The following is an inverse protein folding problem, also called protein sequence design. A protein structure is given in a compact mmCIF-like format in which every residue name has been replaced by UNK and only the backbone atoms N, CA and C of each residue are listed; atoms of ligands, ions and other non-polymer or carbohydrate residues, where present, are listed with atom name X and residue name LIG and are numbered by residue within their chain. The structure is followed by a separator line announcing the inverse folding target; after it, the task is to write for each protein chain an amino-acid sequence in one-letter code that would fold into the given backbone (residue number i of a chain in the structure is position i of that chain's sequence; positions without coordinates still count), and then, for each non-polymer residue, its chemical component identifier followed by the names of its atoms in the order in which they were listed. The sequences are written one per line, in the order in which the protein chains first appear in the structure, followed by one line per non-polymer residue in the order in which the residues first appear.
data_IF_212897855773
#
_entry.id   IF_212897855773
#
_cell.length_a   1.000
_cell.length_b   1.000
_cell.length_c   1.000
_cell.angle_alpha   90.00
_cell.angle_beta   90.00
_cell.angle_gamma   90.00
#
_symmetry.space_group_name_H-M   'P 1'
#
loop_
_entity.id
_entity.type
_entity.pdbx_description
1 polymer ?
#
# COMPACT_ATOMS: atom_id res chain seq x y z
N UNK A 1 17.21 -17.38 33.76
CA UNK A 1 17.98 -16.34 32.99
C UNK A 1 17.67 -15.86 31.64
N UNK A 2 16.63 -14.82 32.23
CA UNK A 2 16.01 -14.49 30.88
C UNK A 2 16.63 -13.07 30.17
N UNK A 3 16.05 -13.07 28.92
CA UNK A 3 15.67 -11.82 27.91
C UNK A 3 15.35 -12.52 26.27
N UNK A 4 14.01 -12.18 26.17
CA UNK A 4 13.22 -12.17 25.09
C UNK A 4 12.40 -11.40 24.68
N UNK A 5 12.29 -10.17 23.54
CA UNK A 5 11.79 -9.23 23.51
C UNK A 5 10.30 -9.18 22.66
N UNK A 6 9.37 -8.72 23.19
CA UNK A 6 8.62 -8.28 23.02
C UNK A 6 7.96 -8.37 21.78
N UNK A 7 6.94 -8.60 20.84
CA UNK A 7 6.11 -8.40 19.57
C UNK A 7 5.41 -9.62 18.97
N UNK A 8 4.89 -10.50 19.65
CA UNK A 8 3.84 -11.31 19.20
C UNK A 8 2.60 -11.41 19.74
N UNK A 9 1.86 -10.38 19.16
CA UNK A 9 0.37 -10.29 19.38
C UNK A 9 -0.31 -11.30 18.94
N UNK A 10 -0.22 -12.63 18.47
CA UNK A 10 -1.09 -13.68 18.48
C UNK A 10 -2.28 -13.84 19.10
N UNK A 11 -3.59 -13.83 18.75
CA UNK A 11 -4.88 -14.08 18.30
C UNK A 11 -5.19 -15.61 19.04
N UNK A 12 -5.47 -15.77 20.30
CA UNK A 12 -6.91 -16.39 19.87
C UNK A 12 -7.04 -16.98 21.83
N UNK A 13 -8.20 -16.70 21.91
CA UNK A 13 -9.67 -17.75 22.80
C UNK A 13 -9.58 -17.57 24.55
N UNK A 14 -9.98 -17.07 24.98
CA UNK A 14 -11.27 -17.60 26.12
C UNK A 14 -10.95 -17.92 27.48
N UNK A 15 -11.77 -17.50 28.02
CA UNK A 15 -12.50 -18.50 29.35
C UNK A 15 -13.21 -17.22 29.92
N UNK A 16 -14.47 -17.77 30.23
CA UNK A 16 -15.69 -17.45 31.28
C UNK A 16 -15.01 -17.73 32.73
N UNK A 17 -15.69 -17.09 33.60
CA UNK A 17 -15.97 -17.48 35.07
C UNK A 17 -15.56 -17.12 36.13
N UNK A 18 -16.38 -16.48 37.25
CA UNK A 18 -16.15 -15.97 38.92
C UNK A 18 -16.87 -15.29 38.66
N UNK A 19 -17.89 -15.55 39.73
CA UNK A 19 -19.00 -14.42 40.44
C UNK A 19 -18.14 -14.16 41.80
N UNK A 20 -18.38 -12.67 41.96
CA UNK A 20 -17.95 -12.38 43.84
C UNK A 20 -18.21 -11.10 44.03
N UNK A 21 -19.53 -10.67 44.86
CA UNK A 21 -19.37 -9.29 46.17
C UNK A 21 -19.55 -8.01 45.54
N UNK A 22 -21.16 -7.72 45.66
CA UNK A 22 -21.15 -6.14 45.84
C UNK A 22 -20.45 -5.72 47.18
N UNK A 23 -19.80 -5.07 46.33
CA UNK A 23 -19.33 -3.74 48.14
C UNK A 23 -19.51 -2.58 47.43
N UNK A 24 -20.05 -1.69 47.89
CA UNK A 24 -20.35 0.07 47.86
C UNK A 24 -18.97 0.66 47.20
N UNK A 25 -19.17 1.62 46.07
CA UNK A 25 -17.75 2.16 46.17
C UNK A 25 -18.69 3.47 45.93
N UNK A 26 -16.91 4.32 46.84
CA UNK A 26 -17.36 5.68 46.74
C UNK A 26 -17.16 6.45 45.71
N UNK A 27 -17.59 8.03 45.48
CA UNK A 27 -17.64 8.52 44.51
C UNK A 27 -16.17 8.98 43.87
N UNK A 28 -16.17 8.85 42.81
CA UNK A 28 -14.88 8.76 41.82
C UNK A 28 -14.39 9.93 41.86
N UNK A 29 -13.26 10.18 43.05
CA UNK A 29 -12.02 10.89 42.68
C UNK A 29 -11.42 10.99 41.38
N UNK A 30 -11.30 11.40 40.46
CA UNK A 30 -10.62 11.41 39.62
C UNK A 30 -9.38 11.01 39.64
N UNK A 31 -8.40 9.66 39.44
CA UNK A 31 -7.40 9.30 39.75
C UNK A 31 -6.56 10.54 38.37
N UNK A 32 -5.59 11.26 38.37
CA UNK A 32 -4.72 11.65 37.47
C UNK A 32 -4.24 10.38 36.87
N UNK A 33 -4.87 9.62 35.68
CA UNK A 33 -4.35 8.62 35.10
C UNK A 33 -3.11 8.57 34.78
N UNK A 34 -1.84 7.79 35.12
CA UNK A 34 -0.55 7.96 34.64
C UNK A 34 -0.52 8.26 33.44
N UNK A 35 0.17 9.10 32.65
CA UNK A 35 0.48 9.33 31.50
C UNK A 35 0.90 8.37 30.86
N UNK A 36 0.71 7.24 29.86
CA UNK A 36 1.19 6.11 29.51
C UNK A 36 1.87 6.70 27.90
N UNK A 37 3.06 6.84 28.40
CA UNK A 37 3.30 7.25 26.69
C UNK A 37 4.60 6.44 26.53
N UNK A 38 4.94 5.61 25.33
CA UNK A 38 6.21 4.76 25.30
C UNK A 38 6.56 5.47 24.46
N UNK A 39 7.91 5.47 24.51
CA UNK A 39 9.11 6.31 23.88
C UNK A 39 9.09 6.30 22.31
N UNK A 40 9.21 6.72 21.54
CA UNK A 40 9.66 6.47 19.73
C UNK A 40 11.32 5.16 20.08
N UNK A 41 11.26 4.13 20.05
CA UNK A 41 11.97 3.30 19.87
C UNK A 41 12.63 3.49 17.97
N UNK A 42 13.63 4.29 17.55
CA UNK A 42 13.69 4.09 16.46
C UNK A 42 14.72 2.80 16.24
N UNK A 43 13.84 1.84 15.56
CA UNK A 43 14.29 0.57 14.76
C UNK A 43 14.96 0.63 13.62
N UNK A 44 16.37 0.23 13.70
CA UNK A 44 16.94 0.27 11.90
C UNK A 44 16.22 -1.37 11.68
N UNK A 45 15.50 -1.12 10.48
CA UNK A 45 14.80 -2.13 9.58
C UNK A 45 15.90 -3.33 9.31
N UNK A 46 15.77 -4.57 9.48
CA UNK A 46 16.46 -5.50 9.22
C UNK A 46 15.71 -6.47 8.03
N UNK A 47 16.43 -7.06 7.05
CA UNK A 47 16.22 -7.45 6.19
C UNK A 47 14.64 -8.79 6.11
N UNK A 48 13.79 -8.41 5.69
CA UNK A 48 12.61 -9.62 5.84
C UNK A 48 13.32 -10.78 5.89
N UNK A 49 13.92 -11.21 6.81
CA UNK A 49 14.28 -12.65 6.67
C UNK A 49 14.16 -14.05 6.45
N UNK A 50 12.54 -14.30 5.77
CA UNK A 50 12.14 -15.86 5.72
C UNK A 50 12.15 -15.47 4.40
N UNK A 51 11.82 -14.82 3.65
CA UNK A 51 10.72 -15.27 2.21
C UNK A 51 11.93 -14.71 0.96
N UNK A 52 13.62 -14.73 1.17
CA UNK A 52 14.10 -14.12 0.10
C UNK A 52 14.07 -14.66 -0.68
N UNK A 53 14.08 -14.48 -1.98
CA UNK A 53 14.37 -15.26 -3.50
C UNK A 53 15.74 -14.72 -4.24
N UNK A 54 16.22 -15.54 -4.42
CA UNK A 54 17.64 -15.47 -5.28
C UNK A 54 17.18 -15.59 -6.60
N UNK A 55 17.28 -15.48 -7.51
CA UNK A 55 17.28 -15.50 -9.12
C UNK A 55 18.09 -15.17 -10.15
N UNK A 56 18.40 -15.64 -11.27
CA UNK A 56 19.43 -15.28 -12.63
C UNK A 56 18.33 -14.58 -12.71
N UNK A 57 18.37 -13.30 -13.02
CA UNK A 57 17.60 -12.02 -14.08
C UNK A 57 18.20 -11.93 -15.31
N UNK A 58 18.34 -12.13 -16.31
CA UNK A 58 19.20 -12.04 -17.51
C UNK A 58 20.32 -12.04 -17.34
N UNK A 59 21.17 -12.60 -16.82
CA UNK A 59 22.77 -13.21 -16.19
C UNK A 59 23.01 -12.26 -15.49
N UNK A 60 22.33 -11.64 -14.65
CA UNK A 60 22.66 -11.32 -13.13
C UNK A 60 22.30 -12.13 -11.93
N UNK A 61 22.64 -12.47 -10.99
CA UNK A 61 22.08 -12.87 -9.73
C UNK A 61 21.20 -11.97 -8.95
N UNK A 62 20.16 -11.85 -8.84
CA UNK A 62 19.40 -10.97 -7.66
C UNK A 62 19.05 -11.47 -6.68
N UNK A 63 19.04 -11.38 -5.40
CA UNK A 63 18.43 -11.56 -4.24
C UNK A 63 17.31 -10.51 -4.30
N UNK A 64 16.28 -10.72 -3.56
CA UNK A 64 14.91 -9.67 -3.32
C UNK A 64 14.16 -10.42 -2.50
N UNK A 65 13.28 -9.54 -1.92
CA UNK A 65 12.08 -9.52 -0.75
C UNK A 65 11.17 -9.60 -2.21
N UNK A 66 10.20 -10.71 -2.38
CA UNK A 66 9.41 -11.19 -3.61
C UNK A 66 7.97 -10.16 -3.10
N UNK A 67 7.78 -9.20 -2.15
CA UNK A 67 6.76 -8.34 -1.97
C UNK A 67 7.01 -7.43 -1.71
N UNK A 68 5.68 -6.17 -1.77
CA UNK A 68 6.37 -4.56 -1.12
C UNK A 68 6.16 -5.02 0.34
N UNK A 69 6.73 -4.13 1.08
CA UNK A 69 6.54 -3.45 2.28
C UNK A 69 5.00 -2.29 2.44
N UNK A 70 4.40 -1.75 3.16
CA UNK A 70 3.82 -1.06 3.41
C UNK A 70 3.99 -0.47 4.71
N UNK A 71 3.86 0.87 4.82
CA UNK A 71 3.97 1.31 6.18
C UNK A 71 2.31 1.16 6.50
N UNK A 72 2.19 0.95 8.45
CA UNK A 72 3.39 1.05 9.08
C UNK A 72 3.99 -0.23 9.37
N UNK A 73 3.85 -1.22 9.13
CA UNK A 73 4.03 -2.47 9.14
C UNK A 73 5.25 -3.14 7.71
N UNK A 74 6.11 -2.01 7.58
CA UNK A 74 7.85 -2.42 6.38
C UNK A 74 8.32 -3.27 7.14
N UNK A 75 8.28 -4.41 6.18
CA UNK A 75 8.56 -5.99 6.39
C UNK A 75 7.25 -6.99 6.46
N UNK A 76 6.41 -6.77 6.60
CA UNK A 76 5.31 -7.67 6.34
C UNK A 76 5.14 -7.63 4.81
N UNK A 77 4.49 -8.61 4.11
CA UNK A 77 4.21 -8.72 2.50
C UNK A 77 3.08 -8.32 2.23
N UNK A 78 2.67 -7.19 1.44
CA UNK A 78 1.57 -6.46 0.84
C UNK A 78 1.35 -7.15 0.07
N UNK A 79 1.93 -6.95 -1.05
CA UNK A 79 1.54 -7.11 -2.17
C UNK A 79 2.93 -8.07 -3.33
N UNK A 80 2.77 -9.29 -3.93
CA UNK A 80 3.62 -9.93 -4.94
C UNK A 80 4.40 -8.29 -5.69
N UNK A 81 5.89 -8.78 -5.92
CA UNK A 81 6.22 -8.42 -6.84
C UNK A 81 6.02 -9.34 -8.15
N UNK A 82 5.64 -8.87 -9.53
CA UNK A 82 5.18 -9.81 -10.54
C UNK A 82 5.68 -9.47 -11.90
N UNK A 83 6.76 -8.60 -11.93
CA UNK A 83 7.01 -7.98 -13.20
C UNK A 83 8.32 -7.59 -12.49
N UNK A 84 9.20 -7.79 -14.03
CA UNK A 84 10.78 -7.58 -13.14
C UNK A 84 11.30 -6.66 -15.10
N UNK A 85 11.96 -5.57 -14.62
CA UNK A 85 12.52 -4.75 -15.64
C UNK A 85 14.11 -4.80 -15.66
N UNK A 86 14.77 -5.07 -16.91
CA UNK A 86 15.74 -5.13 -17.18
C UNK A 86 16.63 -4.20 -18.36
N UNK A 87 17.54 -4.08 -18.66
CA UNK A 87 18.67 -3.01 -19.80
C UNK A 87 18.29 -1.54 -18.99
N UNK A 88 17.71 -0.71 -19.63
CA UNK A 88 17.68 0.55 -19.70
C UNK A 88 15.94 0.46 -18.55
N UNK A 89 15.79 -0.09 -17.75
CA UNK A 89 15.08 -0.15 -16.84
C UNK A 89 14.72 0.68 -15.73
N UNK A 90 15.27 2.11 -15.77
CA UNK A 90 14.88 3.01 -15.42
C UNK A 90 13.69 3.69 -14.47
N UNK A 91 13.07 3.48 -13.79
CA UNK A 91 11.52 2.89 -13.62
C UNK A 91 11.31 5.18 -13.36
N UNK A 92 12.20 6.09 -13.51
CA UNK A 92 11.24 7.05 -14.24
C UNK A 92 11.02 7.46 -15.73
N UNK A 93 12.49 6.71 -16.42
CA UNK A 93 12.20 6.50 -17.91
C UNK A 93 10.47 6.01 -18.22
N UNK A 94 10.57 4.93 -17.87
CA UNK A 94 9.15 3.43 -17.60
C UNK A 94 7.93 4.57 -17.56
N UNK A 95 8.00 5.14 -16.36
CA UNK A 95 6.89 5.88 -15.84
C UNK A 95 6.44 6.69 -17.02
N UNK A 96 7.49 7.87 -17.48
CA UNK A 96 7.58 8.80 -18.16
C UNK A 96 6.78 8.12 -19.66
N UNK A 97 7.20 6.97 -20.10
CA UNK A 97 6.91 6.13 -21.55
C UNK A 97 5.18 5.77 -21.17
N UNK A 98 5.06 5.25 -19.80
CA UNK A 98 3.13 4.89 -19.73
C UNK A 98 2.72 5.72 -19.83
N UNK A 99 2.95 6.78 -18.95
CA UNK A 99 2.19 8.09 -19.23
C UNK A 99 1.74 8.56 -20.78
N UNK A 100 2.78 8.55 -21.62
CA UNK A 100 2.69 8.65 -23.49
C UNK A 100 1.83 8.18 -23.83
N UNK A 101 1.07 7.09 -23.58
CA UNK A 101 0.64 5.70 -24.32
C UNK A 101 -0.92 6.33 -24.64
N UNK A 102 -1.81 6.23 -24.98
CA UNK A 102 -3.02 5.73 -24.90
C UNK A 102 -3.69 5.03 -24.21
N UNK A 103 -4.86 4.90 -23.84
CA UNK A 103 -5.32 3.76 -23.04
C UNK A 103 -5.71 3.06 -23.88
N UNK A 104 -6.05 2.90 -25.38
CA UNK A 104 -6.43 1.85 -25.77
C UNK A 104 -6.18 0.92 -26.29
N UNK A 105 -6.25 -0.21 -25.87
CA UNK A 105 -6.01 -1.75 -25.71
C UNK A 105 -6.73 -2.69 -27.06
N UNK A 106 -7.47 -1.87 -27.87
CA UNK A 106 -8.80 -2.92 -28.81
C UNK A 106 -7.82 -3.17 -29.92
N UNK A 107 -6.63 -2.85 -30.38
CA UNK A 107 -6.27 -3.26 -31.05
C UNK A 107 -5.32 -4.29 -31.09
N UNK A 108 -5.42 -4.65 -29.52
CA UNK A 108 -4.73 -6.22 -28.84
C UNK A 108 -5.69 -7.18 -28.73
N UNK A 109 -7.31 -6.64 -29.44
CA UNK A 109 -8.31 -7.43 -29.25
C UNK A 109 -9.21 -7.83 -27.85
N UNK A 110 -8.25 -6.36 -26.55
CA UNK A 110 -9.31 -6.22 -25.69
C UNK A 110 -10.68 -5.12 -25.76
N UNK A 111 -11.16 -5.32 -24.84
CA UNK A 111 -13.05 -4.47 -25.02
C UNK A 111 -12.50 -3.09 -24.94
N UNK A 112 -13.49 -2.14 -25.69
CA UNK A 112 -12.87 -0.57 -24.97
C UNK A 112 -13.69 -0.26 -24.16
N UNK A 113 -13.31 -1.14 -22.40
CA UNK A 113 -13.93 -0.72 -21.83
C UNK A 113 -13.28 -1.07 -20.65
N UNK A 114 -13.07 -0.03 -19.37
CA UNK A 114 -12.40 -0.48 -18.33
C UNK A 114 -12.02 -1.96 -17.75
N UNK A 115 -10.79 -2.67 -17.53
CA UNK A 115 -9.89 -2.08 -17.43
C UNK A 115 -9.15 -1.31 -18.37
N UNK A 116 -9.36 -1.79 -19.90
CA UNK A 116 -8.94 -2.11 -21.07
C UNK A 116 -8.21 -0.50 -21.90
N UNK A 117 -9.51 0.45 -21.73
CA UNK A 117 -9.58 1.68 -22.30
C UNK A 117 -8.67 2.60 -21.37
N UNK A 118 -8.32 2.41 -19.96
CA UNK A 118 -7.82 3.57 -19.16
C UNK A 118 -6.25 4.05 -19.91
N UNK A 119 -5.67 5.65 -19.68
CA UNK A 119 -4.45 5.75 -19.28
C UNK A 119 -3.85 5.62 -18.08
N UNK A 120 -2.40 5.65 -18.09
CA UNK A 120 -1.76 5.83 -16.98
C UNK A 120 -1.77 7.23 -16.64
N UNK A 121 -1.56 7.26 -15.26
CA UNK A 121 -1.43 8.66 -13.98
C UNK A 121 -0.45 8.51 -13.48
N UNK A 122 -0.31 9.39 -12.77
CA UNK A 122 0.68 9.44 -11.25
C UNK A 122 -0.59 9.09 -10.39
N UNK A 123 -0.55 8.06 -9.51
CA UNK A 123 -1.54 7.27 -8.27
C UNK A 123 -1.22 8.06 -6.73
N UNK A 124 -2.44 8.55 -6.29
CA UNK A 124 -2.44 8.67 -4.96
C UNK A 124 -1.84 7.02 -4.22
N UNK A 125 -0.98 7.80 -3.25
CA UNK A 125 -0.64 6.63 -2.62
C UNK A 125 0.11 6.78 -1.35
N UNK A 126 0.60 5.59 -0.36
CA UNK A 126 1.86 6.34 0.76
C UNK A 126 3.19 5.62 0.24
N UNK A 127 3.90 6.32 0.51
CA UNK A 127 5.37 5.49 0.42
C UNK A 127 4.76 3.88 1.03
N UNK A 128 5.91 3.13 -0.13
CA UNK A 128 6.17 1.74 0.04
C UNK A 128 7.41 1.44 -0.32
N UNK A 129 7.87 -0.03 -0.09
CA UNK A 129 9.18 -0.13 0.18
C UNK A 129 9.40 -1.83 -0.63
N UNK A 130 10.66 -2.18 -1.31
CA UNK A 130 11.24 -3.18 -1.02
C UNK A 130 12.58 -3.98 -1.00
N UNK A 131 12.63 -4.75 -0.89
CA UNK A 131 14.36 -5.21 -0.37
C UNK A 131 14.88 -5.95 -1.23
N UNK A 132 16.55 -5.64 -1.71
CA UNK A 132 17.36 -6.63 -2.22
C UNK A 132 18.60 -6.72 -1.78
N UNK A 133 19.35 -7.59 -2.75
CA UNK A 133 21.05 -7.69 -1.88
C UNK A 133 21.30 -7.21 -3.13
N UNK A 134 22.20 -6.30 -3.51
CA UNK A 134 22.99 -5.78 -2.52
C UNK A 134 22.68 -4.03 -1.98
N UNK A 135 21.53 -3.93 -2.67
CA UNK A 135 21.07 -2.72 -2.20
C UNK A 135 20.14 -2.56 -0.78
N UNK A 136 19.67 -2.88 -0.37
CA UNK A 136 18.73 -3.13 0.98
C UNK A 136 18.08 -2.39 0.97
N UNK A 137 17.29 -1.65 1.93
CA UNK A 137 15.74 -1.34 1.27
C UNK A 137 15.51 -0.28 0.70
N UNK A 138 14.55 0.10 -0.54
CA UNK A 138 14.21 0.92 -1.20
C UNK A 138 13.08 1.43 -0.57
N UNK A 139 12.53 2.50 -0.80
CA UNK A 139 11.63 3.83 -0.24
C UNK A 139 10.86 4.20 -1.18
N UNK A 140 11.44 4.76 -2.10
CA UNK A 140 10.68 5.58 -3.29
C UNK A 140 10.40 4.83 -4.20
N UNK A 141 9.13 4.80 -4.14
CA UNK A 141 8.51 4.20 -5.29
C UNK A 141 7.58 5.14 -6.43
N UNK A 142 7.79 4.61 -7.74
CA UNK A 142 6.88 5.32 -8.39
C UNK A 142 5.73 4.78 -8.50
N UNK A 143 4.68 5.36 -8.06
CA UNK A 143 2.96 4.74 -8.54
C UNK A 143 2.08 5.54 -9.02
N UNK A 144 1.34 4.77 -10.38
CA UNK A 144 1.14 4.97 -11.37
C UNK A 144 -0.26 4.22 -11.57
N UNK A 145 -1.42 5.14 -11.33
CA UNK A 145 -2.41 4.14 -11.55
C UNK A 145 -3.47 4.38 -13.10
N UNK A 146 -4.40 3.40 -13.46
CA UNK A 146 -5.20 3.15 -14.66
C UNK A 146 -6.58 3.00 -14.08
N UNK A 147 -7.52 4.39 -14.65
CA UNK A 147 -8.40 4.45 -13.66
C UNK A 147 -8.79 5.02 -12.89
N UNK A 148 -9.10 5.44 -11.53
CA UNK A 148 -9.49 6.60 -10.64
C UNK A 148 -9.49 6.20 -9.10
N UNK A 149 -8.44 6.42 -8.42
CA UNK A 149 -8.49 6.03 -6.87
C UNK A 149 -9.71 5.86 -6.47
N UNK A 150 -11.04 6.59 -6.77
CA UNK A 150 -12.18 6.37 -6.01
C UNK A 150 -13.25 4.84 -6.37
N UNK A 151 -12.16 4.17 -7.28
CA UNK A 151 -13.38 2.98 -8.39
C UNK A 151 -12.81 2.07 -8.13
N UNK A 152 -12.32 1.46 -9.28
CA UNK A 152 -11.56 0.75 -9.93
C UNK A 152 -10.56 0.96 -10.40
N UNK A 153 -9.10 0.65 -10.27
CA UNK A 153 -8.17 1.32 -10.82
C UNK A 153 -6.80 -0.14 -11.06
N UNK A 154 -6.37 0.10 -12.16
CA UNK A 154 -4.98 -0.69 -11.96
C UNK A 154 -4.16 0.09 -11.28
N UNK A 155 -3.22 -0.31 -10.40
CA UNK A 155 -2.40 0.12 -9.74
C UNK A 155 -1.08 -0.41 -9.85
N UNK A 156 0.25 0.08 -10.26
CA UNK A 156 0.90 -0.30 -10.44
C UNK A 156 2.41 0.40 -9.50
N UNK A 157 3.81 -0.47 -9.11
CA UNK A 157 4.55 0.36 -8.10
C UNK A 157 5.92 -0.13 -8.81
N UNK A 158 6.73 0.79 -8.42
CA UNK A 158 7.80 0.17 -9.36
C UNK A 158 8.57 1.15 -8.99
N UNK A 159 9.89 0.15 -8.62
CA UNK A 159 10.91 0.24 -7.36
C UNK A 159 12.00 0.00 -8.10
N UNK A 160 13.07 0.92 -7.75
CA UNK A 160 14.54 0.55 -8.02
C UNK A 160 15.38 -0.29 -7.22
N UNK A 161 15.93 -1.07 -8.36
CA UNK A 161 16.69 -2.39 -7.31
C UNK A 161 18.54 -2.68 -8.27
N UNK A 162 18.88 -1.72 -8.02
CA UNK A 162 20.25 -1.69 -8.54
C UNK A 162 19.66 -1.06 -10.24
N UNK A 163 20.32 -2.13 -11.01
CA UNK A 163 20.40 -1.92 -12.75
C UNK A 163 18.81 -2.21 -13.14
N UNK A 164 17.61 -3.15 -12.08
CA UNK A 164 16.84 -3.58 -12.34
C UNK A 164 15.18 -2.65 -11.70
N UNK A 165 14.86 -3.12 -12.67
CA UNK A 165 12.96 -2.72 -11.57
C UNK A 165 12.22 -3.27 -11.28
N UNK A 166 12.01 -3.21 -10.32
CA UNK A 166 10.82 -4.60 -9.42
C UNK A 166 9.95 -3.64 -9.43
N UNK A 167 8.77 -4.54 -10.30
CA UNK A 167 7.64 -3.98 -10.45
C UNK A 167 6.33 -4.76 -9.70
N UNK A 168 5.49 -4.30 -8.77
CA UNK A 168 3.96 -4.80 -8.36
C UNK A 168 3.30 -4.39 -9.08
N UNK A 169 2.14 -4.91 -9.76
CA UNK A 169 0.82 -4.50 -10.46
C UNK A 169 -0.67 -5.54 -9.61
N UNK A 170 -1.48 -4.59 -9.62
CA UNK A 170 -2.57 -5.27 -9.22
C UNK A 170 -4.09 -4.22 -9.57
N UNK A 171 -4.74 -5.04 -9.76
CA UNK A 171 -5.94 -4.40 -10.02
C UNK A 171 -6.84 -4.10 -8.30
N UNK A 172 -7.14 -2.99 -7.97
CA UNK A 172 -8.01 -2.86 -6.93
C UNK A 172 -9.47 -1.83 -6.94
N UNK A 173 -9.98 -2.12 -5.72
CA UNK A 173 -11.08 -1.44 -5.76
C UNK A 173 -10.83 -0.85 -4.47
N UNK A 174 -11.33 0.55 -4.16
CA UNK A 174 -11.50 0.97 -3.06
C UNK A 174 -12.74 0.62 -2.21
N UNK A 175 -12.68 0.64 -0.76
CA UNK A 175 -13.27 -0.18 0.29
C UNK A 175 -14.41 1.38 0.09
N UNK A 176 -15.74 1.21 0.41
CA UNK A 176 -16.89 2.07 0.48
C UNK A 176 -16.33 2.65 2.05
N UNK A 177 -16.55 3.93 2.16
CA UNK A 177 -15.99 4.76 3.67
C UNK A 177 -14.78 4.88 3.87
N UNK A 178 -13.54 4.23 3.67
CA UNK A 178 -12.15 3.80 3.71
C UNK A 178 -11.19 4.56 2.48
N UNK A 179 -9.78 4.90 2.85
CA UNK A 179 -8.81 5.39 1.98
C UNK A 179 -8.20 4.02 1.97
N UNK A 180 -8.45 2.70 1.70
CA UNK A 180 -8.06 1.57 1.98
C UNK A 180 -8.30 1.01 0.39
N UNK A 181 -7.77 0.18 -0.29
CA UNK A 181 -8.34 -0.59 -1.12
C UNK A 181 -8.33 -2.30 -1.00
N UNK A 182 -8.96 -2.45 -1.40
CA UNK A 182 -8.75 -4.18 -1.76
C UNK A 182 -8.44 -4.91 -3.02
N UNK A 183 -7.30 -5.36 -2.74
CA UNK A 183 -6.75 -5.77 -4.32
C UNK A 183 -7.86 -7.06 -4.81
N UNK A 184 -7.76 -6.99 -5.72
CA UNK A 184 -8.94 -8.19 -6.75
C UNK A 184 -8.32 -8.73 -7.78
N UNK A 185 -7.31 -8.59 -8.00
CA UNK A 185 -6.25 -9.43 -9.05
C UNK A 185 -5.10 -9.03 -8.96
N UNK A 186 -3.92 -9.98 -9.14
CA UNK A 186 -2.12 -9.90 -9.87
C UNK A 186 -2.49 -9.98 -11.29
N UNK A 187 -3.10 -11.30 -11.87
CA UNK A 187 -2.86 -11.78 -12.96
C UNK A 187 -3.23 -10.92 -14.26
N UNK A 188 -4.88 -10.27 -13.91
CA UNK A 188 -5.14 -9.24 -15.29
C UNK A 188 -4.48 -8.16 -15.33
N UNK A 189 -4.23 -7.08 -14.46
CA UNK A 189 -3.02 -6.40 -14.33
C UNK A 189 -1.99 -6.57 -14.82
N UNK A 190 -1.34 -7.67 -14.39
CA UNK A 190 0.04 -7.97 -15.46
C UNK A 190 0.37 -8.49 -16.48
N UNK A 191 -0.73 -8.87 -17.29
CA UNK A 191 -0.93 -9.02 -18.73
C UNK A 191 -1.23 -7.47 -19.11
N UNK A 192 -2.04 -6.30 -18.72
CA UNK A 192 -2.04 -5.90 -19.35
C UNK A 192 -0.90 -4.53 -19.16
N UNK A 193 -0.20 -4.76 -18.23
CA UNK A 193 0.88 -4.29 -17.84
C UNK A 193 2.39 -4.12 -18.90
N UNK A 194 2.15 -6.06 -19.01
CA UNK A 194 3.06 -6.62 -19.90
C UNK A 194 2.76 -5.91 -21.34
N UNK A 195 1.78 -5.67 -21.92
CA UNK A 195 1.33 -5.34 -22.60
C UNK A 195 1.72 -3.74 -23.22
N UNK A 196 1.52 -3.09 -22.11
CA UNK A 196 2.19 -1.60 -22.37
C UNK A 196 3.10 -1.42 -22.66
N UNK A 197 3.79 -2.11 -21.61
CA UNK A 197 5.47 -2.89 -21.83
C UNK A 197 6.29 -2.81 -22.98
N UNK A 198 5.67 -3.74 -24.04
CA UNK A 198 5.51 -3.66 -25.28
C UNK A 198 5.74 -2.75 -26.19
N UNK A 199 4.41 -1.86 -25.73
CA UNK A 199 4.07 -0.96 -26.69
C UNK A 199 4.89 0.24 -26.46
N UNK A 200 5.75 0.30 -25.19
CA UNK A 200 6.99 1.34 -25.03
C UNK A 200 8.33 1.03 -25.50
N UNK A 201 8.27 -0.68 -25.87
CA UNK A 201 9.31 -1.23 -26.53
C UNK A 201 10.25 -2.39 -25.81
N UNK A 202 9.50 -2.73 -24.78
CA UNK A 202 9.86 -3.62 -24.20
C UNK A 202 9.72 -4.89 -25.06
N UNK A 203 11.33 -5.71 -24.38
CA UNK A 203 10.81 -7.24 -24.83
C UNK A 203 10.94 -8.06 -24.28
N UNK A 204 9.89 -8.90 -24.36
CA UNK A 204 9.82 -9.98 -23.00
C UNK A 204 10.99 -11.23 -23.47
N UNK A 205 11.64 -11.50 -22.22
CA UNK A 205 12.94 -12.00 -22.72
C UNK A 205 13.30 -13.50 -21.48
N UNK A 206 12.23 -13.78 -20.95
CA UNK A 206 12.32 -14.82 -19.45
C UNK A 206 11.35 -14.80 -18.81
N UNK A 207 11.15 -15.53 -17.25
CA UNK A 207 10.41 -15.21 -16.86
C UNK A 207 10.74 -16.18 -15.71
N UNK A 208 11.17 -14.97 -14.33
CA UNK A 208 11.10 -15.61 -13.01
C UNK A 208 10.40 -16.47 -12.18
N UNK A 209 10.56 -17.86 -12.53
CA UNK A 209 9.58 -18.98 -11.84
C UNK A 209 9.53 -18.74 -10.70
N UNK A 210 8.70 -19.13 -9.72
CA UNK A 210 8.25 -19.33 -8.28
C UNK A 210 9.12 -18.16 -7.38
N UNK A 211 8.88 -17.04 -7.33
CA UNK A 211 9.14 -16.25 -7.35
C UNK A 211 7.99 -15.94 -5.87
N UNK A 212 6.96 -16.23 -5.72
CA UNK A 212 5.87 -15.74 -4.71
C UNK A 212 4.80 -17.25 -4.58
N UNK A 213 3.98 -16.96 -3.52
CA UNK A 213 3.37 -18.43 -3.27
C UNK A 213 2.27 -18.85 -4.68
N UNK A 214 2.22 -19.97 -5.22
CA UNK A 214 1.22 -20.10 -5.97
C UNK A 214 0.32 -21.44 -5.16
N UNK A 215 -0.68 -21.83 -6.02
CA UNK A 215 -2.05 -20.85 -7.16
C UNK A 215 -2.33 -19.68 -7.04
N UNK A 216 -2.40 -19.29 -5.20
CA UNK A 216 -3.41 -18.41 -4.80
C UNK A 216 -1.96 -17.52 -3.58
N UNK A 217 -2.10 -16.36 -3.21
CA UNK A 217 -1.48 -15.77 -2.31
C UNK A 217 -2.28 -15.33 -1.10
N UNK A 218 -3.55 -14.65 -1.36
CA UNK A 218 -4.59 -14.51 -0.66
C UNK A 218 -6.17 -14.57 -0.70
N UNK A 219 -6.56 -14.84 -0.08
CA UNK A 219 -8.44 -14.39 -0.02
C UNK A 219 -8.71 -13.27 -0.24
N UNK A 220 -9.81 -12.42 -1.14
CA UNK A 220 -10.44 -11.50 -1.09
C UNK A 220 -10.72 -11.35 -0.14
N UNK A 221 -11.09 -9.96 0.58
CA UNK A 221 -12.29 -9.67 1.45
C UNK A 221 -13.15 -9.87 1.15
N UNK A 222 -13.75 -10.69 1.97
CA UNK A 222 -15.54 -11.24 1.55
C UNK A 222 -16.59 -10.22 1.52
N UNK A 223 -16.50 -8.83 2.07
CA UNK A 223 -17.23 -8.00 2.01
C UNK A 223 -17.08 -7.44 0.47
N UNK A 224 -15.65 -7.39 0.19
CA UNK A 224 -15.37 -7.01 -1.24
C UNK A 224 -16.51 -7.51 -2.24
N UNK A 225 -15.98 -9.04 -2.10
CA UNK A 225 -16.05 -9.90 -3.04
C UNK A 225 -17.71 -10.35 -3.04
N UNK A 226 -18.80 -10.23 -1.90
CA UNK A 226 -20.23 -10.01 -1.83
C UNK A 226 -20.44 -8.96 -2.44
N UNK A 227 -20.14 -7.92 -2.55
CA UNK A 227 -20.03 -6.57 -2.82
C UNK A 227 -20.02 -6.77 -4.63
N UNK A 228 -19.12 -6.84 -5.02
CA UNK A 228 -18.85 -7.40 -6.61
C UNK A 228 -19.56 -8.13 -6.99
N UNK A 229 -19.97 -9.44 -6.50
CA UNK A 229 -20.92 -10.40 -6.93
C UNK A 229 -22.16 -9.92 -7.07
N UNK A 230 -23.05 -9.13 -6.40
CA UNK A 230 -23.90 -7.98 -5.66
C UNK A 230 -24.37 -6.76 -6.75
N UNK A 231 -23.47 -5.92 -7.06
CA UNK A 231 -23.49 -5.04 -7.86
C UNK A 231 -22.79 -4.99 -9.24
N UNK A 232 -21.69 -5.94 -9.33
CA UNK A 232 -20.97 -5.68 -10.15
C UNK A 232 -20.48 -7.20 -11.25
N UNK A 233 -21.64 -7.78 -11.82
CA UNK A 233 -22.25 -9.16 -12.76
C UNK A 233 -20.77 -8.98 -13.44
N UNK A 234 -20.81 -7.53 -14.32
CA UNK A 234 -19.66 -7.98 -15.35
C UNK A 234 -18.12 -7.84 -14.82
N UNK A 235 -18.10 -7.31 -13.85
CA UNK A 235 -16.55 -7.44 -12.97
C UNK A 235 -16.27 -8.45 -12.69
N UNK A 236 -17.50 -9.09 -11.51
CA UNK A 236 -16.93 -10.81 -11.44
C UNK A 236 -17.18 -11.81 -12.34
N UNK A 237 -17.88 -11.35 -13.45
CA UNK A 237 -17.69 -12.61 -14.65
C UNK A 237 -16.21 -12.32 -15.76
N UNK A 238 -15.91 -11.10 -15.41
CA UNK A 238 -14.19 -10.26 -15.98
C UNK A 238 -13.27 -10.70 -14.74
N UNK A 239 -13.48 -11.48 -13.56
CA UNK A 239 -12.39 -11.94 -12.87
C UNK A 239 -12.57 -13.42 -12.87
N UNK A 240 -13.58 -14.13 -12.38
CA UNK A 240 -14.18 -15.27 -12.20
C UNK A 240 -13.37 -16.50 -13.80
N UNK A 241 -13.08 -15.45 -15.21
CA UNK A 241 -13.28 -15.76 -16.27
C UNK A 241 -14.55 -16.20 -17.42
N UNK A 242 -14.00 -15.45 -18.27
CA UNK A 242 -14.72 -15.73 -19.68
C UNK A 242 -14.02 -16.64 -20.57
N UNK A 243 -14.49 -17.74 -20.64
CA UNK A 243 -13.86 -18.66 -20.92
C UNK A 243 -12.98 -18.60 -22.35
N UNK A 244 -13.66 -17.82 -23.01
CA UNK A 244 -13.27 -17.67 -24.57
C UNK A 244 -12.28 -16.89 -24.81
N UNK A 245 -11.93 -15.78 -23.87
CA UNK A 245 -10.99 -14.70 -24.43
C UNK A 245 -9.78 -14.78 -23.62
N UNK A 246 -9.10 -16.18 -22.99
CA UNK A 246 -7.40 -16.08 -22.89
C UNK A 246 -7.00 -15.29 -21.85
N UNK A 247 -8.16 -14.56 -21.11
CA UNK A 247 -7.40 -14.44 -20.30
C UNK A 247 -7.18 -14.98 -18.51
N UNK A 248 -6.72 -14.41 -17.82
CA UNK A 248 -5.76 -14.96 -16.79
C UNK A 248 -7.41 -15.37 -15.68
N UNK A 249 -7.18 -16.59 -14.83
CA UNK A 249 -8.07 -16.30 -13.40
C UNK A 249 -7.59 -15.31 -12.74
N UNK A 250 -8.69 -14.33 -12.27
CA UNK A 250 -7.96 -13.55 -11.04
C UNK A 250 -8.64 -14.17 -9.75
N UNK A 251 -10.01 -14.78 -9.60
CA UNK A 251 -10.33 -15.52 -8.42
C UNK A 251 -10.74 -16.60 -8.47
N UNK A 252 -10.44 -17.94 -7.53
CA UNK A 252 -10.81 -19.28 -7.95
C UNK A 252 -12.55 -19.41 -7.32
N UNK A 253 -13.15 -20.49 -7.26
CA UNK A 253 -14.65 -20.70 -6.58
C UNK A 253 -14.32 -20.24 -5.17
N UNK A 254 -13.72 -20.28 -4.05
CA UNK A 254 -13.73 -19.87 -3.41
C UNK A 254 -13.24 -18.53 -2.76
N UNK A 255 -13.22 -18.16 -3.85
CA UNK A 255 -12.43 -16.57 -3.54
C UNK A 255 -11.43 -16.21 -3.48
N UNK A 256 -10.34 -17.24 -3.37
CA UNK A 256 -8.74 -16.55 -3.74
C UNK A 256 -8.32 -15.90 -4.90
N UNK A 257 -7.48 -15.26 -4.29
CA UNK A 257 -6.46 -14.47 -5.11
C UNK A 257 -6.10 -15.37 -6.17
N UNK A 258 -6.29 -15.91 -7.25
CA UNK A 258 -4.87 -16.64 -8.07
C UNK A 258 -3.36 -15.91 -8.41
N UNK A 259 -2.51 -16.29 -8.20
CA UNK A 259 -1.59 -15.97 -8.83
C UNK A 259 -0.49 -17.02 -9.28
N UNK A 260 0.21 -17.15 -10.22
CA UNK A 260 1.02 -18.12 -10.72
C UNK A 260 2.46 -18.33 -10.31
N UNK A 261 2.52 -17.35 -9.19
CA UNK A 261 4.36 -17.69 -8.81
C UNK A 261 5.29 -16.90 -9.67
N UNK A 262 4.69 -16.11 -10.64
CA UNK A 262 6.11 -16.02 -11.95
C UNK A 262 6.43 -14.49 -11.72
N UNK A 263 7.13 -13.63 -12.30
CA UNK A 263 7.29 -12.41 -12.78
C UNK A 263 7.97 -12.82 -14.37
N UNK A 264 7.32 -12.35 -15.35
CA UNK A 264 7.77 -11.79 -16.54
C UNK A 264 8.45 -10.98 -16.45
N UNK A 265 10.07 -10.99 -17.36
CA UNK A 265 11.29 -10.81 -17.52
C UNK A 265 11.16 -9.85 -18.84
N UNK A 266 11.19 -7.90 -18.83
CA UNK A 266 11.31 -7.06 -19.65
C UNK A 266 12.50 -6.61 -20.03
N UNK A 267 13.02 -6.54 -21.04
CA UNK A 267 14.74 -5.89 -21.89
C UNK A 267 13.73 -4.70 -21.93
N UNK A 268 14.12 -3.52 -21.32
CA UNK A 268 13.78 -2.24 -21.63
C UNK A 268 14.98 -1.77 -22.75
N UNK A 269 14.78 -1.50 -23.92
CA UNK A 269 15.52 -0.43 -24.84
C UNK A 269 15.83 0.98 -23.95
N UNK A 270 17.44 1.37 -24.19
CA UNK A 270 18.05 2.17 -24.33
C UNK A 270 16.79 3.44 -25.00
N UNK A 271 16.36 4.51 -24.06
CA UNK A 271 15.39 5.58 -24.92
C UNK A 271 15.84 7.28 -24.52
N UNK A 272 16.43 7.62 -25.61
CA UNK A 272 16.63 8.85 -25.23
C UNK A 272 15.46 9.59 -24.58
N UNK A 273 16.37 10.25 -23.24
CA UNK A 273 15.29 10.92 -22.14
C UNK A 273 14.83 11.86 -23.22
N UNK A 274 13.72 12.47 -22.56
CA UNK A 274 12.76 13.81 -23.10
C UNK A 274 13.15 15.06 -23.10
N UNK A 275 14.67 15.39 -23.61
CA UNK A 275 15.48 16.03 -23.26
C UNK A 275 15.24 17.76 -23.40
N UNK A 276 13.82 17.83 -23.86
CA UNK A 276 13.35 19.28 -24.55
C UNK A 276 12.46 19.54 -23.83
N UNK A 277 11.60 18.50 -22.92
CA UNK A 277 10.41 18.81 -21.77
C UNK A 277 10.94 19.83 -20.55
N UNK A 278 10.55 20.64 -20.64
CA UNK A 278 10.50 21.53 -18.78
C UNK A 278 9.64 20.83 -17.75
N UNK A 279 9.79 21.04 -16.73
CA UNK A 279 9.26 20.08 -15.69
C UNK A 279 8.05 19.65 -15.55
N UNK A 280 8.11 18.45 -15.45
CA UNK A 280 6.65 18.03 -15.27
C UNK A 280 5.93 18.28 -13.60
N UNK A 281 4.74 18.19 -13.74
CA UNK A 281 4.14 18.54 -12.37
C UNK A 281 2.79 17.91 -12.60
N UNK A 282 2.89 16.72 -11.93
CA UNK A 282 1.24 16.05 -11.48
C UNK A 282 0.62 16.48 -10.22
N UNK A 283 -0.61 16.55 -9.93
CA UNK A 283 -1.23 16.48 -8.68
C UNK A 283 -2.63 15.92 -9.15
N UNK A 284 -2.81 14.97 -8.04
CA UNK A 284 -3.76 14.68 -7.86
C UNK A 284 -4.95 14.92 -6.12
N UNK A 285 -5.82 15.23 -6.25
CA UNK A 285 -6.58 15.54 -5.06
C UNK A 285 -7.97 14.82 -5.04
N UNK A 286 -8.45 13.78 -4.04
CA UNK A 286 -9.39 13.21 -3.58
C UNK A 286 -10.00 13.51 -2.22
N UNK A 287 -11.14 13.12 -2.06
CA UNK A 287 -11.88 13.59 -0.56
C UNK A 287 -12.29 12.08 -0.49
N UNK A 288 -12.07 11.89 0.85
CA UNK A 288 -12.45 10.18 1.21
C UNK A 288 -13.60 10.77 2.53
N UNK A 289 -14.86 10.70 2.21
CA UNK A 289 -16.22 10.52 3.55
C UNK A 289 -15.77 9.70 3.73
N UNK A 290 -15.23 9.62 5.27
CA UNK A 290 -15.60 8.90 5.94
C UNK A 290 -17.29 8.22 6.87
N UNK A 291 -17.60 6.91 6.93
CA UNK A 291 -18.81 6.90 7.74
C UNK A 291 -18.15 5.23 7.94
N UNK A 292 -17.76 4.84 9.15
CA UNK A 292 -17.35 3.47 9.23
C UNK A 292 -17.08 3.08 10.95
N UNK A 293 -17.91 2.10 11.14
CA UNK A 293 -16.88 1.70 12.71
C UNK A 293 -15.90 0.68 12.87
N UNK A 294 -14.91 1.41 13.07
CA UNK A 294 -13.69 0.82 13.03
C UNK A 294 -13.11 0.12 14.53
N UNK A 295 -12.10 -0.97 14.48
CA UNK A 295 -11.62 -1.05 15.93
C UNK A 295 -10.48 -0.25 16.36
N UNK A 296 -10.39 0.96 17.57
CA UNK A 296 -9.86 1.83 18.09
C UNK A 296 -8.26 1.00 17.78
N UNK A 297 -7.47 2.47 17.01
CA UNK A 297 -6.23 2.10 16.57
C UNK A 297 -5.11 1.91 17.49
N UNK A 298 -5.29 2.90 18.60
CA UNK A 298 -4.45 3.18 19.40
C UNK A 298 -5.03 3.28 21.17
N UNK A 299 -3.98 3.10 21.97
CA UNK A 299 -4.77 3.23 23.17
C UNK A 299 -6.07 2.53 23.64
N UNK A 300 -6.03 1.08 23.14
CA UNK A 300 -7.25 0.13 23.15
C UNK A 300 -6.63 -0.61 24.35
N UNK A 301 -6.75 -0.81 25.72
CA UNK A 301 -6.12 -1.36 26.28
C UNK A 301 -6.49 -3.37 26.15
N UNK A 302 -7.66 -3.44 25.80
CA UNK A 302 -8.23 -4.75 25.90
C UNK A 302 -8.76 -5.28 24.19
N UNK A 303 -8.18 -4.61 23.59
CA UNK A 303 -8.59 -4.66 21.80
C UNK A 303 -10.05 -4.75 21.92
N UNK A 304 -10.85 -4.60 22.86
CA UNK A 304 -12.65 -4.57 22.37
C UNK A 304 -13.23 -2.99 22.10
N UNK A 305 -12.38 -1.90 22.28
CA UNK A 305 -12.68 -0.75 21.36
C UNK A 305 -13.17 -0.65 20.25
N UNK A 306 -14.59 0.00 20.09
CA UNK A 306 -14.71 0.13 18.58
C UNK A 306 -15.39 1.98 18.64
N UNK A 307 -14.63 2.48 17.49
CA UNK A 307 -15.02 3.62 17.35
C UNK A 307 -15.63 4.03 15.73
N UNK A 308 -16.99 4.59 16.23
CA UNK A 308 -17.64 5.12 15.04
C UNK A 308 -16.88 6.51 14.57
N UNK A 309 -16.21 6.70 13.43
CA UNK A 309 -15.62 7.71 12.62
C UNK A 309 -16.60 8.15 11.61
N UNK A 310 -16.78 9.98 11.51
CA UNK A 310 -17.32 9.84 10.56
C UNK A 310 -16.57 11.41 9.98
N UNK A 311 -16.71 11.58 9.03
CA UNK A 311 -16.51 13.13 8.24
C UNK A 311 -14.81 12.74 6.95
N UNK A 312 -14.60 14.06 6.45
CA UNK A 312 -13.70 13.66 5.19
C UNK A 312 -12.49 13.71 5.79
N UNK A 313 -11.82 13.14 4.60
CA UNK A 313 -10.10 12.93 4.97
C UNK A 313 -9.95 13.46 3.02
N UNK A 314 -9.29 14.36 3.02
CA UNK A 314 -8.64 15.19 1.68
C UNK A 314 -6.99 14.73 1.52
N UNK A 315 -6.93 13.41 0.82
CA UNK A 315 -5.89 13.09 -0.15
C UNK A 315 -5.17 14.25 -0.84
N UNK A 316 -3.78 13.97 -1.22
CA UNK A 316 -3.43 15.01 -2.11
C UNK A 316 -2.02 13.98 -2.61
N UNK A 317 -1.49 13.85 -3.90
CA UNK A 317 -0.25 13.49 -4.35
C UNK A 317 0.05 14.39 -5.55
N UNK A 318 0.91 15.29 -5.41
CA UNK A 318 2.21 16.00 -5.97
C UNK A 318 3.64 15.01 -6.58
N UNK A 319 3.59 15.42 -8.29
CA UNK A 319 4.87 14.15 -8.50
C UNK A 319 5.31 15.97 -9.27
N UNK A 320 6.66 15.77 -9.04
CA UNK A 320 7.54 16.92 -9.91
C UNK A 320 8.61 15.85 -10.60
N UNK A 321 8.85 15.91 -11.97
CA UNK A 321 10.17 15.35 -12.71
C UNK A 321 10.41 16.42 -13.32
N UNK A 322 11.61 16.48 -12.78
CA UNK A 322 12.63 18.23 -13.53
C UNK A 322 13.32 17.20 -14.50
N UNK A 323 13.82 18.29 -15.72
CA UNK A 323 14.23 17.80 -17.21
C UNK A 323 15.63 17.28 -17.21
N UNK A 324 16.57 17.15 -15.71
CA UNK A 324 17.58 16.35 -15.28
C UNK A 324 16.90 14.86 -14.85
N UNK A 325 15.84 14.46 -15.25
CA UNK A 325 15.19 13.05 -14.42
C UNK A 325 15.02 13.33 -13.24
N UNK A 326 14.91 14.41 -12.32
CA UNK A 326 15.00 13.97 -10.83
C UNK A 326 13.39 13.61 -10.94
N UNK A 327 13.15 12.46 -10.04
CA UNK A 327 11.92 12.69 -9.32
C UNK A 327 11.14 12.65 -8.04
N UNK A 328 10.36 13.63 -7.46
CA UNK A 328 9.81 13.87 -6.70
C UNK A 328 8.54 13.78 -6.15
N UNK A 329 8.17 12.27 -5.13
CA UNK A 329 6.58 12.32 -5.04
C UNK A 329 6.19 13.15 -3.36
N UNK A 330 5.44 13.63 -3.45
CA UNK A 330 5.10 14.17 -2.29
C UNK A 330 3.54 13.71 -1.73
N UNK A 331 3.33 13.22 -1.08
CA UNK A 331 1.61 12.80 -0.54
C UNK A 331 1.40 13.27 0.46
N UNK A 332 0.26 13.33 1.04
CA UNK A 332 -0.50 13.78 2.31
C UNK A 332 -1.54 13.76 2.38
N UNK A 333 -2.03 12.61 3.70
CA UNK A 333 -3.98 12.95 4.35
C UNK A 333 -3.86 13.97 5.11
N UNK A 334 -4.93 14.73 4.70
CA UNK A 334 -5.65 15.51 6.19
C UNK A 334 -7.14 15.56 5.96
N UNK A 335 -7.48 15.82 7.70
CA UNK A 335 -9.34 15.64 7.82
C UNK A 335 -9.14 15.77 9.22
N UNK A 336 -10.62 15.83 10.02
CA UNK A 336 -11.11 16.11 11.13
C UNK A 336 -12.29 15.18 10.97
N UNK A 337 -12.13 14.28 11.56
CA UNK A 337 -13.25 13.04 11.94
C UNK A 337 -14.06 13.44 13.45
N UNK A 338 -15.01 12.94 12.89
CA UNK A 338 -15.96 13.41 14.02
C UNK A 338 -16.10 11.49 14.51
N UNK A 339 -15.52 11.55 16.33
CA UNK A 339 -15.66 10.10 16.61
C UNK A 339 -16.46 10.07 17.53
N UNK A 340 -16.56 8.52 17.69
CA UNK A 340 -17.64 8.43 18.81
C UNK A 340 -17.34 6.90 19.25
N UNK A 341 -16.77 6.41 20.34
CA UNK A 341 -16.63 5.33 21.10
C UNK A 341 -18.29 4.60 21.04
N UNK A 342 -18.55 3.50 19.92
CA UNK A 342 -20.02 2.24 20.25
C UNK A 342 -19.76 1.09 20.80
N UNK A 343 -18.35 0.67 20.95
CA UNK A 343 -18.35 -0.19 21.91
C UNK A 343 -17.15 -0.04 23.56
N UNK A 344 -17.00 0.15 24.51
CA UNK A 344 -18.44 0.17 25.17
C UNK A 344 -18.98 1.10 24.79
N UNK A 345 -20.63 1.92 24.36
CA UNK A 345 -20.57 3.05 23.98
C UNK A 345 -21.13 3.67 24.96
N UNK A 346 -20.80 5.00 24.21
CA UNK A 346 -20.57 6.43 24.71
C UNK A 346 -21.28 7.57 24.04
N UNK A 347 -22.06 8.22 24.65
CA UNK A 347 -23.02 8.96 23.82
C UNK A 347 -22.11 10.08 23.54
N UNK A 348 -21.14 10.17 24.13
CA UNK A 348 -20.14 11.91 23.81
C UNK A 348 -19.12 11.82 22.36
N UNK A 349 -19.52 12.69 21.38
CA UNK A 349 -18.90 12.69 20.39
C UNK A 349 -18.03 13.60 20.62
N UNK A 350 -16.43 13.13 19.91
CA UNK A 350 -15.15 14.14 19.69
C UNK A 350 -14.95 14.12 18.84
N UNK A 351 -13.23 14.90 18.55
CA UNK A 351 -12.67 15.06 16.88
C UNK A 351 -11.53 14.18 17.28
N UNK A 352 -11.09 13.47 16.13
CA UNK A 352 -9.86 13.50 15.95
C UNK A 352 -9.35 14.09 14.48
N UNK A 353 -8.02 14.27 14.78
CA UNK A 353 -7.24 14.86 13.56
C UNK A 353 -6.43 14.08 13.03
N UNK A 354 -6.45 13.44 11.64
CA UNK A 354 -5.51 12.98 10.56
C UNK A 354 -4.64 14.06 10.01
N UNK A 355 -3.65 13.83 9.90
CA UNK A 355 -2.34 14.20 9.42
C UNK A 355 -1.10 13.57 8.92
N UNK A 356 -1.00 13.00 8.04
CA UNK A 356 -0.20 12.47 7.17
C UNK A 356 0.58 13.02 6.02
N UNK A 357 2.22 12.94 6.45
CA UNK A 357 2.70 13.41 4.81
C UNK A 357 4.18 12.74 4.82
N UNK A 358 4.09 12.12 3.08
CA UNK A 358 4.97 11.25 2.69
C UNK A 358 5.64 12.43 1.60
N UNK A 359 7.31 11.86 1.51
CA UNK A 359 8.02 12.47 0.67
C UNK A 359 8.88 11.30 -0.58
N UNK A 360 9.22 11.04 -1.74
CA UNK A 360 9.98 9.96 -1.97
C UNK A 360 10.58 11.02 -2.85
N UNK A 361 11.76 10.73 -2.73
CA UNK A 361 13.04 11.18 -4.02
C UNK A 361 13.27 10.02 -4.95
N UNK A 362 14.08 10.42 -5.92
CA UNK A 362 14.66 9.52 -7.01
C UNK A 362 15.10 10.15 -7.91
N UNK A 363 16.81 9.95 -7.80
CA UNK A 363 17.45 10.88 -8.20
C UNK A 363 18.80 9.83 -9.01
N UNK A 364 19.65 9.94 -9.58
CA UNK A 364 20.50 9.15 -10.51
C UNK A 364 21.60 8.64 -9.07
N UNK A 365 21.44 10.21 -7.94
CA UNK A 365 22.72 9.88 -6.73
C UNK A 365 22.02 9.37 -5.64
N UNK A 366 20.47 10.08 -5.29
CA UNK A 366 19.87 9.36 -4.50
C UNK A 366 19.01 9.03 -4.48
N UNK A 367 17.94 8.10 -3.47
CA UNK A 367 17.02 7.30 -3.70
C UNK A 367 16.36 7.85 -2.01
N UNK A 368 15.43 8.03 -1.88
CA UNK A 368 15.09 8.54 -0.02
C UNK A 368 13.39 8.27 -0.48
N UNK A 369 13.18 8.07 0.82
CA UNK A 369 11.86 8.10 1.58
C UNK A 369 11.50 9.08 2.96
N UNK A 370 10.74 9.62 3.22
CA UNK A 370 10.20 9.86 4.41
C UNK A 370 8.85 9.92 4.81
N UNK A 371 8.13 9.32 5.67
CA UNK A 371 7.06 9.50 6.17
C UNK A 371 6.71 10.10 7.65
N UNK A 372 6.09 10.73 8.08
CA UNK A 372 5.41 11.31 9.02
C UNK A 372 3.81 10.93 9.11
N UNK A 373 3.26 9.96 10.01
CA UNK A 373 1.32 9.97 10.16
C UNK A 373 1.41 10.21 11.38
N UNK A 374 0.40 11.39 12.00
CA UNK A 374 -0.05 12.32 12.99
C UNK A 374 -1.64 11.68 13.26
N UNK A 375 -1.85 10.89 14.05
CA UNK A 375 -3.40 10.16 14.29
C UNK A 375 -3.58 11.15 15.57
N UNK A 376 -4.45 12.11 16.11
CA UNK A 376 -4.97 12.84 17.16
C UNK A 376 -6.42 12.65 17.30
N UNK A 377 -6.54 12.04 18.73
CA UNK A 377 -8.20 12.32 19.27
C UNK A 377 -7.97 13.48 20.14
N UNK A 378 -9.12 14.38 19.76
CA UNK A 378 -8.91 15.71 20.91
C UNK A 378 -10.50 15.68 21.83
N UNK A 379 -10.08 15.98 23.08
CA UNK A 379 -11.92 16.11 23.86
C UNK A 379 -12.42 17.03 23.36
N UNK A 380 -13.65 16.72 23.93
CA UNK A 380 -14.57 18.18 24.07
C UNK A 380 -14.33 19.29 25.10
N UNK A 381 -13.85 20.30 24.80
CA UNK A 381 -12.90 21.68 25.37
C UNK A 381 -11.66 21.93 25.37
N UNK A 382 -10.97 21.14 24.69
CA UNK A 382 -9.60 21.09 23.93
C UNK A 382 -8.66 19.68 24.75
N UNK A 383 -7.21 19.90 24.60
CA UNK A 383 -6.41 18.77 24.73
C UNK A 383 -6.48 17.48 24.01
N UNK A 384 -5.71 16.82 24.40
CA UNK A 384 -5.35 15.23 23.26
C UNK A 384 -6.30 14.09 24.15
N UNK A 385 -6.81 13.17 23.94
CA UNK A 385 -7.09 12.05 24.58
C UNK A 385 -6.16 11.01 24.27
N UNK A 386 -5.49 11.45 22.79
CA UNK A 386 -4.47 10.31 22.28
C UNK A 386 -3.94 10.46 21.27
N UNK A 387 -2.72 10.47 21.17
CA UNK A 387 -2.03 10.27 20.01
C UNK A 387 -0.69 9.12 19.61
N UNK A 388 -0.65 8.95 18.46
CA UNK A 388 -0.25 7.90 17.59
C UNK A 388 0.71 9.37 16.62
N UNK A 389 1.70 8.61 16.77
CA UNK A 389 2.75 9.28 15.85
C UNK A 389 3.59 8.02 14.95
N UNK A 390 4.12 7.91 13.54
CA UNK A 390 4.92 7.18 13.07
C UNK A 390 5.37 7.72 12.20
N UNK A 391 7.08 7.48 12.15
CA UNK A 391 8.09 7.77 11.61
C UNK A 391 8.36 6.75 10.49
N UNK A 392 8.24 6.55 9.07
CA UNK A 392 9.80 6.07 8.04
C UNK A 392 10.36 6.74 7.94
N UNK A 393 11.59 6.10 7.24
CA UNK A 393 12.45 6.94 6.65
C UNK A 393 13.46 5.68 5.64
N UNK A 394 13.81 5.59 4.35
CA UNK A 394 14.83 5.09 4.31
C UNK A 394 15.44 6.33 3.52
N UNK A 395 16.75 5.59 3.59
CA UNK A 395 18.02 6.68 2.97
C UNK A 395 18.82 6.27 2.01
N UNK A 396 19.69 6.54 1.43
CA UNK A 396 20.63 6.33 0.49
C UNK A 396 21.54 4.74 1.52
N UNK A 397 21.97 3.77 0.22
CA UNK A 397 22.40 2.84 0.38
C UNK A 397 21.33 1.45 1.49
N UNK A 398 20.51 2.18 1.39
CA UNK A 398 19.35 0.66 1.77
C UNK A 398 19.29 1.19 3.32
N UNK A 399 19.73 1.80 4.03
CA UNK A 399 19.51 1.87 5.39
C UNK A 399 17.85 2.31 5.50
N UNK A 400 17.40 1.17 6.26
CA UNK A 400 15.33 2.14 6.68
C UNK A 400 15.58 2.14 8.29
N UNK A 401 14.69 2.99 8.42
CA UNK A 401 13.99 3.48 9.89
C UNK A 401 12.93 3.20 10.13
N UNK A 402 12.04 2.57 11.29
CA UNK A 402 10.70 3.22 11.42
C UNK A 402 10.78 3.26 12.76
N UNK A 403 9.97 4.16 13.44
CA UNK A 403 9.37 4.70 14.44
C UNK A 403 8.01 4.62 14.63
N UNK A 404 7.39 4.44 16.17
CA UNK A 404 5.97 4.37 16.40
C UNK A 404 6.28 4.92 17.55
N UNK A 405 5.46 6.06 18.18
CA UNK A 405 5.44 6.24 19.11
C UNK A 405 3.51 6.41 19.12
N UNK A 406 3.06 6.12 20.62
CA UNK A 406 1.65 6.29 21.55
C UNK A 406 1.56 7.41 22.39
N UNK A 407 1.32 7.95 22.94
CA UNK A 407 1.04 8.56 24.66
C UNK A 407 -0.98 8.46 24.15
N UNK A 408 -1.09 7.87 25.48
CA UNK A 408 -2.52 7.85 25.99
C UNK A 408 -2.93 8.94 27.07
N UNK A 409 -3.54 9.71 27.00
CA UNK A 409 -3.98 10.57 28.03
C UNK A 409 -5.47 10.32 28.62
N UNK A 410 -5.38 9.48 29.99
CA UNK A 410 -7.13 8.99 30.60
C UNK A 410 -7.59 10.66 31.01
#
# INVERSE_FOLDING_TARGET
MHARSLVKASLLAGLLLGAGACDERPAPVEPDAPVVSSAAEEASLAAPFTDLVARDIAGTSLTFWPYTGRTPTIGDAADPINLILVGDADPRTVRDRLLGLSGDRTPFGFPNAMPFNCTWGDAIGSPQAVWTEPYGWSGSVIQLECGNYETLRIHARLFRAGDVTLVGVHLDLLIPGTTDHDVISWELPRLLMALDLQRIGGTAIGVAPAITQAPAYRAMNPFVLAGIQANEPALYALLRQVPNQGLPVSIDAGGNLQNDGNAPIFSMPAIPGSGDGGAQISRQTVEIDFNQTIPRPFCDSDGQEFLQVVGPVTLTQKVTTTPSGNFVSQWSAKGYLDVRQVAPAVTEWYRARVNQHGRGVMTDQVEMVNEIQLRMEIRPGGGDRGQLQLNVSMGPNGAGAVSASASCKG
#
